data_IF_843969135922
#
_entry.id   IF_843969135922
#
_cell.length_a   1.000
_cell.length_b   1.000
_cell.length_c   1.000
_cell.angle_alpha   90.00
_cell.angle_beta   90.00
_cell.angle_gamma   90.00
#
_symmetry.space_group_name_H-M   'P 1'
#
loop_
_entity.id
_entity.type
_entity.pdbx_description
1 polymer ?
#
# COMPACT_ATOMS: atom_id res chain seq x y z
N UNK A 1 25.97 -2.53 22.23
CA UNK A 1 24.61 -2.54 21.98
C UNK A 1 24.58 -3.76 22.34
N UNK A 2 23.81 -4.30 23.36
CA UNK A 2 23.27 -6.16 23.51
C UNK A 2 22.00 -6.26 22.05
N UNK A 3 22.87 -7.30 21.19
CA UNK A 3 22.42 -7.43 20.07
C UNK A 3 21.49 -9.06 20.42
N UNK A 4 20.72 -9.28 21.51
CA UNK A 4 19.99 -10.28 21.69
C UNK A 4 18.81 -10.08 20.61
N UNK A 5 18.75 -10.75 20.07
CA UNK A 5 17.47 -10.66 19.15
C UNK A 5 16.44 -11.37 19.99
N UNK A 6 15.63 -10.95 19.57
CA UNK A 6 13.81 -10.85 20.46
C UNK A 6 13.53 -12.30 20.46
N UNK A 7 13.81 -12.99 22.34
CA UNK A 7 13.42 -13.81 21.96
C UNK A 7 11.99 -14.85 21.63
N UNK A 8 12.07 -15.00 20.82
CA UNK A 8 10.72 -15.97 20.28
C UNK A 8 9.34 -16.35 20.66
N UNK A 9 8.48 -15.54 20.29
CA UNK A 9 7.29 -15.80 21.46
C UNK A 9 7.25 -17.72 21.58
N UNK A 10 6.14 -17.73 22.80
CA UNK A 10 6.86 -19.64 23.10
C UNK A 10 5.77 -20.43 22.17
N UNK A 11 4.55 -19.84 21.54
CA UNK A 11 3.87 -20.15 20.42
C UNK A 11 4.26 -20.05 18.81
N UNK A 12 5.61 -19.70 19.08
CA UNK A 12 6.17 -19.60 17.65
C UNK A 12 7.35 -20.84 17.61
N UNK A 13 7.21 -21.37 18.73
CA UNK A 13 8.47 -22.78 18.76
C UNK A 13 7.28 -23.64 18.23
N UNK A 14 7.66 -24.74 17.37
CA UNK A 14 6.89 -26.35 17.05
C UNK A 14 7.45 -27.11 18.00
N UNK A 15 6.23 -28.21 18.02
CA UNK A 15 6.77 -29.39 17.96
C UNK A 15 8.15 -30.41 17.36
N UNK A 16 8.62 -30.93 17.88
CA UNK A 16 9.62 -31.56 16.74
C UNK A 16 8.86 -32.23 15.62
N UNK A 17 7.83 -33.21 15.56
CA UNK A 17 6.89 -33.26 14.59
C UNK A 17 6.88 -32.42 13.42
N UNK A 18 6.55 -31.65 14.05
CA UNK A 18 5.72 -30.33 12.97
C UNK A 18 6.78 -29.74 12.31
N UNK A 19 8.25 -29.30 13.47
CA UNK A 19 9.16 -28.86 12.29
C UNK A 19 9.47 -29.80 11.50
N UNK A 20 9.39 -30.91 11.70
CA UNK A 20 10.34 -32.06 10.64
C UNK A 20 9.39 -31.72 9.36
N UNK A 21 7.92 -31.81 9.03
CA UNK A 21 6.99 -31.70 8.64
C UNK A 21 7.08 -30.55 7.34
N UNK A 22 7.24 -29.18 8.27
CA UNK A 22 8.09 -28.17 7.55
C UNK A 22 9.14 -28.50 7.02
N UNK A 23 10.66 -28.75 7.65
CA UNK A 23 11.44 -28.93 7.02
C UNK A 23 10.99 -29.93 5.73
N UNK A 24 10.48 -30.94 5.53
CA UNK A 24 10.30 -31.77 4.33
C UNK A 24 9.60 -31.18 3.24
N UNK A 25 8.31 -30.29 3.56
CA UNK A 25 7.60 -29.46 2.43
C UNK A 25 8.62 -27.73 2.35
N UNK A 26 9.99 -27.70 2.59
CA UNK A 26 10.70 -26.62 2.28
C UNK A 26 12.07 -27.50 1.32
N UNK A 27 11.82 -28.65 1.83
CA UNK A 27 12.42 -29.23 0.79
C UNK A 27 12.00 -29.39 -0.53
N UNK A 28 10.11 -29.85 -0.62
CA UNK A 28 9.58 -30.06 -1.21
C UNK A 28 9.54 -28.81 -2.71
N UNK A 29 9.86 -27.41 -1.61
CA UNK A 29 9.90 -26.49 -2.50
C UNK A 29 8.51 -25.58 -1.97
N UNK A 30 8.25 -26.19 -1.34
CA UNK A 30 6.75 -25.05 -1.05
C UNK A 30 7.15 -24.08 -0.77
N UNK A 31 8.64 -23.23 -0.07
CA UNK A 31 8.59 -21.94 0.36
C UNK A 31 9.70 -21.32 -0.33
N UNK A 32 9.60 -22.15 -1.64
CA UNK A 32 10.79 -21.44 -2.74
C UNK A 32 10.43 -20.05 -3.65
N UNK A 33 11.33 -19.55 -4.10
CA UNK A 33 11.02 -18.30 -4.61
C UNK A 33 10.60 -18.49 -5.75
N UNK A 34 8.71 -17.78 -5.89
CA UNK A 34 8.11 -17.34 -7.29
C UNK A 34 9.33 -17.12 -8.19
N UNK A 35 8.51 -17.56 -9.43
CA UNK A 35 9.66 -16.55 -10.39
C UNK A 35 9.04 -14.82 -11.08
N UNK A 36 7.99 -14.12 -9.98
CA UNK A 36 8.34 -13.17 -9.78
C UNK A 36 9.29 -12.53 -8.56
N UNK A 37 9.63 -13.35 -7.67
CA UNK A 37 10.85 -13.11 -6.49
C UNK A 37 11.88 -13.26 -6.91
N UNK A 38 12.39 -14.09 -7.42
CA UNK A 38 13.08 -14.53 -8.45
C UNK A 38 13.92 -13.11 -8.91
N UNK A 39 12.92 -12.59 -9.46
CA UNK A 39 13.29 -11.43 -10.57
C UNK A 39 13.93 -9.95 -9.63
N UNK A 40 13.06 -9.84 -8.26
CA UNK A 40 13.69 -9.67 -7.39
C UNK A 40 15.07 -9.41 -7.18
N UNK A 41 15.25 -10.50 -6.16
CA UNK A 41 16.92 -11.22 -6.10
C UNK A 41 17.55 -11.14 -7.09
N UNK A 42 17.45 -11.69 -8.10
CA UNK A 42 18.66 -10.95 -9.12
C UNK A 42 18.83 -9.48 -9.37
N UNK A 43 18.56 -8.68 -8.51
CA UNK A 43 18.61 -7.75 -8.31
C UNK A 43 19.38 -7.32 -7.12
N UNK A 44 19.23 -7.79 -6.61
CA UNK A 44 19.65 -8.04 -4.98
C UNK A 44 20.69 -6.42 -5.12
N UNK A 45 21.78 -7.51 -5.38
CA UNK A 45 23.26 -6.52 -5.27
C UNK A 45 23.09 -4.81 -5.82
N UNK A 46 22.26 -4.74 -7.21
CA UNK A 46 22.24 -3.28 -7.45
C UNK A 46 21.78 -2.56 -6.96
N UNK A 47 20.17 -3.22 -6.01
CA UNK A 47 19.65 -2.27 -4.94
C UNK A 47 20.58 -1.74 -3.96
N UNK A 48 21.28 -3.01 -3.53
CA UNK A 48 22.56 -2.83 -2.35
C UNK A 48 23.36 -1.66 -2.74
N UNK A 49 23.65 -1.62 -3.48
CA UNK A 49 24.78 -0.70 -4.23
C UNK A 49 24.34 0.52 -4.14
N UNK A 50 22.85 0.96 -4.39
CA UNK A 50 21.87 2.01 -4.15
C UNK A 50 21.37 2.46 -3.17
N UNK A 51 21.67 1.85 -1.67
CA UNK A 51 21.68 1.93 -0.23
C UNK A 51 20.12 1.45 -0.52
N UNK A 52 19.83 0.20 -1.08
CA UNK A 52 18.52 0.03 -0.40
C UNK A 52 19.14 -1.55 -0.53
N UNK A 53 18.16 -2.11 1.09
CA UNK A 53 18.27 -3.56 1.63
C UNK A 53 17.20 -4.06 1.30
N UNK A 54 17.42 -5.11 0.73
CA UNK A 54 15.51 -6.13 0.47
C UNK A 54 15.88 -6.91 1.42
N UNK A 55 14.50 -7.76 1.84
CA UNK A 55 14.59 -8.88 2.73
C UNK A 55 15.39 -9.77 2.68
N UNK A 56 15.78 -10.71 3.47
CA UNK A 56 17.20 -11.60 3.58
C UNK A 56 16.59 -12.55 2.48
N UNK A 57 14.96 -13.05 2.44
CA UNK A 57 14.38 -13.56 1.27
C UNK A 57 14.87 -13.63 -0.10
N UNK A 58 15.52 -12.45 -0.67
CA UNK A 58 16.15 -12.05 -1.96
C UNK A 58 17.37 -11.99 -1.92
N UNK A 59 18.34 -12.47 -0.85
CA UNK A 59 19.72 -12.65 -0.80
C UNK A 59 19.77 -14.21 -1.71
N UNK A 60 21.02 -13.59 -2.72
CA UNK A 60 21.48 -14.99 -3.36
C UNK A 60 21.91 -15.81 -2.18
N UNK A 61 21.90 -17.27 -1.92
CA UNK A 61 22.41 -18.11 -1.19
C UNK A 61 21.19 -18.40 0.09
N UNK A 62 20.15 -17.13 -0.08
CA UNK A 62 19.48 -17.57 1.21
C UNK A 62 18.79 -18.79 1.16
N UNK A 63 18.64 -19.12 2.52
CA UNK A 63 18.32 -20.34 3.27
C UNK A 63 17.03 -20.05 4.29
N UNK A 64 15.73 -20.84 4.22
CA UNK A 64 15.12 -20.24 5.20
C UNK A 64 15.14 -20.64 6.51
N UNK A 65 15.03 -19.24 7.76
CA UNK A 65 15.62 -19.29 8.45
C UNK A 65 15.07 -20.23 9.52
N UNK A 66 13.73 -21.02 9.22
CA UNK A 66 13.09 -21.89 10.14
C UNK A 66 14.18 -23.45 10.14
N UNK A 67 14.74 -23.58 9.30
CA UNK A 67 15.85 -24.90 8.60
C UNK A 67 16.39 -25.63 9.81
N UNK A 68 16.55 -26.10 10.63
CA UNK A 68 17.24 -27.30 11.52
C UNK A 68 16.65 -26.61 12.67
N UNK A 69 15.50 -25.61 12.51
CA UNK A 69 15.26 -24.93 14.16
C UNK A 69 13.71 -25.32 14.50
N UNK A 70 13.17 -25.10 16.03
CA UNK A 70 12.17 -25.69 15.70
C UNK A 70 10.68 -24.20 16.30
N UNK A 71 10.81 -23.67 14.62
CA UNK A 71 10.61 -22.41 14.35
C UNK A 71 9.31 -22.62 13.49
N UNK A 72 8.33 -22.07 13.44
CA UNK A 72 7.11 -21.97 12.81
C UNK A 72 7.19 -20.99 11.73
N UNK A 73 7.25 -21.42 10.55
CA UNK A 73 7.69 -20.39 8.90
C UNK A 73 6.76 -19.43 9.51
N UNK A 74 5.58 -19.60 10.01
CA UNK A 74 4.49 -18.11 10.43
C UNK A 74 4.95 -17.18 10.23
N UNK A 75 6.23 -17.14 11.73
CA UNK A 75 6.75 -15.72 12.39
C UNK A 75 7.83 -15.97 11.79
N UNK A 76 8.37 -16.20 11.04
CA UNK A 76 9.35 -16.08 10.14
C UNK A 76 9.27 -15.01 9.02
N UNK A 77 9.81 -13.18 9.03
CA UNK A 77 9.93 -12.59 8.23
C UNK A 77 10.08 -13.14 6.64
N UNK A 78 11.30 -14.26 6.72
CA UNK A 78 11.72 -14.31 5.13
C UNK A 78 11.12 -15.75 4.95
N UNK A 79 9.65 -15.73 5.52
CA UNK A 79 8.46 -17.14 4.76
C UNK A 79 7.62 -15.94 3.95
N UNK A 80 7.11 -14.44 4.27
CA UNK A 80 6.42 -13.63 3.79
C UNK A 80 7.03 -13.45 2.59
N UNK A 81 6.15 -14.25 1.57
CA UNK A 81 6.21 -13.85 0.24
C UNK A 81 5.39 -12.35 -0.24
N UNK A 82 6.22 -11.69 -1.22
CA UNK A 82 5.90 -10.48 -1.94
C UNK A 82 4.91 -10.89 -3.18
N UNK A 83 3.09 -10.27 -2.89
CA UNK A 83 1.92 -10.31 -3.82
C UNK A 83 1.87 -9.75 -4.93
N UNK A 84 2.53 -8.60 -5.24
CA UNK A 84 2.29 -7.52 -5.96
C UNK A 84 3.65 -7.51 -7.00
N UNK A 85 3.73 -8.34 -8.06
CA UNK A 85 4.78 -8.64 -8.86
C UNK A 85 5.91 -7.33 -8.85
N UNK A 86 5.30 -6.08 -9.19
CA UNK A 86 5.70 -4.85 -9.63
C UNK A 86 5.43 -4.07 -8.17
N UNK A 87 5.68 -4.86 -7.23
CA UNK A 87 5.62 -3.90 -5.61
C UNK A 87 7.06 -4.73 -4.56
N UNK A 88 7.73 -3.86 -4.37
CA UNK A 88 8.48 -4.62 -3.43
C UNK A 88 9.04 -3.64 -2.16
N UNK A 89 9.05 -3.98 -0.96
CA UNK A 89 9.72 -3.21 0.00
C UNK A 89 11.37 -3.19 0.42
N UNK A 90 11.91 -2.22 0.75
CA UNK A 90 13.29 -2.29 1.04
C UNK A 90 13.84 -1.33 2.01
N UNK A 91 14.74 -1.21 3.00
CA UNK A 91 15.31 -0.63 3.88
C UNK A 91 16.11 0.10 3.49
N UNK A 92 16.28 1.53 3.63
CA UNK A 92 17.39 2.63 3.60
C UNK A 92 18.27 2.16 4.60
N UNK A 93 19.37 2.90 4.59
CA UNK A 93 21.16 3.06 5.05
C UNK A 93 20.52 3.80 6.75
N UNK A 94 19.65 4.46 6.87
CA UNK A 94 18.54 5.18 7.89
C UNK A 94 17.95 4.40 8.36
N UNK A 95 17.00 3.18 8.17
CA UNK A 95 16.50 2.37 8.39
C UNK A 95 14.88 2.53 8.09
N UNK A 96 14.33 3.62 7.36
CA UNK A 96 13.54 3.74 6.97
C UNK A 96 12.92 2.63 6.05
N UNK A 97 11.62 2.32 5.87
CA UNK A 97 11.19 1.50 5.02
C UNK A 97 10.77 2.19 3.54
N UNK A 98 10.83 1.43 2.75
CA UNK A 98 10.08 2.41 1.41
C UNK A 98 9.86 1.19 0.89
N UNK A 99 8.64 1.55 -0.31
CA UNK A 99 8.43 0.81 -1.79
C UNK A 99 9.18 1.36 -2.59
N UNK A 100 9.78 -0.01 -3.68
CA UNK A 100 9.84 0.13 -4.64
C UNK A 100 9.16 -0.27 -5.69
N UNK A 101 8.30 0.57 -6.76
CA UNK A 101 7.56 0.23 -7.64
C UNK A 101 8.45 -0.05 -9.10
N UNK A 102 7.83 -1.13 -9.71
CA UNK A 102 9.00 -1.52 -10.76
C UNK A 102 7.84 -1.36 -11.98
N UNK A 103 8.12 -0.24 -12.76
CA UNK A 103 7.26 0.57 -13.82
C UNK A 103 8.30 0.85 -15.11
N UNK A 104 7.13 0.88 -16.24
CA UNK A 104 7.83 1.07 -17.82
C UNK A 104 7.51 2.38 -17.84
N UNK A 105 8.76 2.82 -18.60
CA UNK A 105 9.39 4.09 -18.67
C UNK A 105 8.83 4.85 -20.23
N UNK A 106 8.14 3.36 -20.77
CA UNK A 106 7.68 4.30 -21.73
C UNK A 106 5.76 4.83 -21.19
N UNK A 107 5.25 4.69 -20.22
CA UNK A 107 4.35 5.66 -19.75
C UNK A 107 4.43 7.00 -19.23
N UNK A 108 3.23 7.33 -19.25
CA UNK A 108 3.70 8.59 -18.49
C UNK A 108 4.05 8.72 -16.89
N UNK A 109 3.89 7.83 -16.48
CA UNK A 109 3.46 7.43 -14.77
C UNK A 109 5.04 8.49 -14.48
N UNK A 110 5.94 7.88 -14.72
CA UNK A 110 7.24 8.36 -14.06
C UNK A 110 7.29 10.16 -14.02
N UNK A 111 6.90 10.55 -14.98
CA UNK A 111 7.46 11.49 -15.46
C UNK A 111 6.37 12.92 -14.87
N UNK A 112 4.74 12.11 -14.62
CA UNK A 112 3.75 12.79 -13.65
C UNK A 112 4.47 12.79 -12.36
N UNK A 113 4.75 11.62 -11.77
CA UNK A 113 4.91 11.67 -10.54
C UNK A 113 6.44 12.19 -10.17
N UNK A 114 7.12 12.13 -10.83
CA UNK A 114 8.16 13.18 -10.65
C UNK A 114 8.31 14.70 -11.27
N UNK A 115 7.35 14.87 -11.57
CA UNK A 115 6.79 16.29 -11.70
C UNK A 115 6.04 16.84 -10.55
N UNK A 116 5.10 15.97 -10.18
CA UNK A 116 3.95 16.58 -8.54
C UNK A 116 5.27 16.30 -7.63
N UNK A 117 6.44 15.63 -7.75
CA UNK A 117 7.80 15.73 -6.54
C UNK A 117 8.56 16.67 -7.03
N UNK A 118 8.64 17.58 -7.90
CA UNK A 118 9.46 18.42 -8.07
C UNK A 118 9.52 19.63 -6.74
N UNK A 119 10.55 20.27 -6.39
CA UNK A 119 10.76 21.37 -5.66
C UNK A 119 9.85 22.63 -5.67
N UNK A 120 8.91 22.93 -6.81
CA UNK A 120 7.94 23.39 -6.84
C UNK A 120 6.58 23.15 -5.90
N UNK A 121 6.36 21.83 -6.02
CA UNK A 121 5.33 21.09 -6.00
C UNK A 121 5.08 20.54 -4.44
N UNK A 122 6.63 19.82 -4.16
CA UNK A 122 7.04 19.19 -2.90
C UNK A 122 6.83 19.69 -1.59
N UNK A 123 6.45 20.83 -1.67
CA UNK A 123 6.06 21.73 -0.15
C UNK A 123 4.60 22.47 -0.28
N UNK A 124 3.89 22.21 -1.17
CA UNK A 124 2.75 22.44 -1.17
C UNK A 124 1.90 21.74 -0.42
N UNK A 125 1.39 22.00 0.69
CA UNK A 125 0.61 21.37 1.83
C UNK A 125 -0.83 20.72 1.28
N UNK A 126 -1.15 20.99 0.10
CA UNK A 126 -2.78 20.58 -0.36
C UNK A 126 -2.19 19.51 -1.75
N UNK A 127 -0.86 19.69 -1.77
CA UNK A 127 -0.12 18.30 -2.72
C UNK A 127 -0.21 16.82 -1.92
N UNK A 128 -1.36 16.24 -1.72
CA UNK A 128 -1.68 14.90 -1.59
C UNK A 128 -1.15 14.09 -2.50
N UNK A 129 0.23 14.05 -3.83
CA UNK A 129 0.40 12.91 -4.48
C UNK A 129 1.30 12.39 -3.72
N UNK A 130 1.91 11.01 -4.10
CA UNK A 130 2.51 10.31 -2.94
C UNK A 130 4.24 11.15 -3.40
N UNK A 131 4.51 11.29 -2.54
CA UNK A 131 6.16 11.84 -2.79
C UNK A 131 7.47 11.15 -3.54
N UNK A 132 8.13 11.21 -4.66
CA UNK A 132 8.85 10.02 -4.91
C UNK A 132 10.42 10.74 -4.38
N UNK A 133 11.06 9.86 -3.75
CA UNK A 133 12.18 9.62 -3.26
C UNK A 133 13.70 9.53 -3.78
N UNK A 134 13.50 8.54 -5.27
CA UNK A 134 14.23 8.11 -5.99
C UNK A 134 14.15 7.65 -7.33
N UNK A 135 14.46 7.55 -8.08
CA UNK A 135 14.36 7.17 -9.64
C UNK A 135 15.52 6.58 -10.47
N UNK A 136 15.65 4.98 -10.80
CA UNK A 136 16.38 4.87 -11.56
C UNK A 136 16.50 3.57 -12.33
N UNK A 137 16.84 3.27 -13.12
CA UNK A 137 16.47 2.51 -14.52
C UNK A 137 17.30 1.13 -13.71
N UNK A 138 16.31 0.12 -14.26
CA UNK A 138 16.85 -0.96 -14.27
C UNK A 138 17.48 -1.34 -15.31
N UNK A 139 18.91 -2.42 -15.20
CA UNK A 139 19.72 -2.59 -15.39
C UNK A 139 19.73 -4.06 -16.53
N UNK A 140 18.86 -4.70 -16.17
CA UNK A 140 18.36 -5.81 -16.52
C UNK A 140 17.28 -6.20 -17.56
N UNK A 141 16.23 -4.75 -17.58
CA UNK A 141 15.20 -4.45 -18.51
C UNK A 141 15.01 -2.92 -18.84
N UNK A 142 15.71 -2.92 -19.71
CA UNK A 142 16.03 -1.57 -19.98
C UNK A 142 14.99 -0.25 -20.85
N UNK A 143 13.40 -0.72 -20.50
CA UNK A 143 12.60 -0.07 -20.40
C UNK A 143 11.66 0.44 -19.45
N UNK A 144 12.08 -0.52 -18.64
CA UNK A 144 11.69 0.14 -17.24
C UNK A 144 12.82 0.39 -16.12
N UNK A 145 11.55 0.96 -14.98
CA UNK A 145 12.48 1.61 -14.00
C UNK A 145 12.16 1.58 -12.74
N UNK A 146 12.69 1.76 -11.56
CA UNK A 146 12.57 1.82 -9.97
C UNK A 146 12.39 2.81 -9.54
N UNK A 147 11.02 3.38 -9.03
CA UNK A 147 10.55 4.30 -8.16
C UNK A 147 10.50 3.87 -6.93
N UNK A 148 10.89 5.04 -5.84
CA UNK A 148 11.14 4.65 -4.41
C UNK A 148 10.10 5.90 -3.82
N UNK A 149 9.42 5.48 -3.01
CA UNK A 149 8.48 5.96 -2.28
C UNK A 149 8.17 5.07 -1.28
N UNK A 150 7.56 6.35 -0.08
CA UNK A 150 7.31 5.95 0.96
C UNK A 150 6.24 4.79 1.45
N UNK A 151 6.70 3.79 2.55
CA UNK A 151 5.60 3.16 2.74
C UNK A 151 4.34 3.50 3.52
N UNK A 152 3.38 3.51 2.60
CA UNK A 152 1.82 4.11 3.03
C UNK A 152 0.63 2.70 3.70
N UNK A 153 0.12 2.65 3.93
CA UNK A 153 -1.28 1.96 4.20
C UNK A 153 -2.20 2.08 3.56
N UNK A 154 -3.05 0.97 3.13
CA UNK A 154 -4.69 1.56 2.49
C UNK A 154 -5.47 2.97 3.09
N UNK A 155 -6.16 3.56 3.04
CA UNK A 155 -6.93 4.93 3.51
C UNK A 155 -7.61 4.66 4.53
N UNK A 156 -8.57 3.17 4.37
CA UNK A 156 -9.75 2.25 5.34
C UNK A 156 -9.15 1.33 6.22
N UNK A 157 -7.40 0.85 6.71
CA UNK A 157 -7.05 0.66 7.09
C UNK A 157 -5.36 0.90 8.11
N UNK A 158 -6.04 1.13 9.47
CA UNK A 158 -7.24 0.76 10.35
C UNK A 158 -8.40 1.47 9.68
N UNK A 159 -9.89 0.95 9.71
CA UNK A 159 -11.06 1.66 9.35
C UNK A 159 -11.15 2.75 10.36
N UNK A 160 -12.53 3.48 9.40
CA UNK A 160 -12.54 4.52 9.97
C UNK A 160 -13.62 4.60 11.72
N UNK A 161 -13.03 4.81 12.60
CA UNK A 161 -13.54 4.66 13.80
C UNK A 161 -14.78 6.43 14.07
N UNK A 162 -14.47 7.38 13.47
CA UNK A 162 -15.19 8.17 13.64
C UNK A 162 -15.52 8.92 12.46
N UNK A 163 -16.55 9.59 12.58
CA UNK A 163 -17.32 11.01 11.78
C UNK A 163 -16.35 11.66 11.30
N UNK A 164 -15.71 12.33 12.05
CA UNK A 164 -14.56 13.50 12.15
C UNK A 164 -13.44 12.82 11.25
N UNK A 165 -13.06 11.72 11.25
CA UNK A 165 -11.86 11.28 10.39
C UNK A 165 -12.70 10.81 8.83
N UNK A 166 -13.54 10.66 8.68
CA UNK A 166 -14.19 10.79 7.17
C UNK A 166 -14.04 11.73 6.75
N UNK A 167 -14.76 13.03 7.58
CA UNK A 167 -14.41 14.24 7.10
C UNK A 167 -13.36 15.01 6.96
N UNK A 168 -11.97 14.72 7.48
CA UNK A 168 -10.46 14.59 7.13
C UNK A 168 -10.38 14.35 6.10
N UNK A 169 -10.87 12.79 5.73
CA UNK A 169 -10.40 12.36 4.62
C UNK A 169 -11.17 12.77 3.70
N UNK A 170 -11.87 13.49 3.34
CA UNK A 170 -12.73 13.88 2.28
C UNK A 170 -12.58 15.17 1.83
N UNK A 171 -12.06 15.87 3.12
CA UNK A 171 -11.62 17.21 3.08
C UNK A 171 -9.92 17.42 2.02
N UNK A 172 -9.36 16.31 2.57
CA UNK A 172 -8.18 15.72 1.98
C UNK A 172 -8.09 15.40 0.49
N UNK A 173 -8.84 14.25 0.08
CA UNK A 173 -8.55 14.25 -1.42
C UNK A 173 -9.62 14.99 -2.09
N UNK A 174 -10.34 15.95 -1.50
CA UNK A 174 -10.77 17.27 -2.63
C UNK A 174 -9.76 18.15 -2.91
N UNK A 175 -8.65 18.22 -1.90
CA UNK A 175 -7.53 19.31 -2.63
C UNK A 175 -6.98 18.88 -3.82
N UNK A 176 -6.70 17.65 -4.19
CA UNK A 176 -6.22 17.31 -5.23
C UNK A 176 -7.19 17.21 -6.70
N UNK A 177 -6.56 17.55 -8.15
CA UNK A 177 -7.06 17.06 -9.35
C UNK A 177 -6.03 16.25 -9.49
N UNK A 178 -6.26 15.05 -9.76
CA UNK A 178 -5.52 13.83 -10.54
C UNK A 178 -6.37 12.67 -11.39
N UNK A 179 -5.98 12.60 -12.49
CA UNK A 179 -6.72 11.62 -13.25
C UNK A 179 -6.35 10.38 -12.77
N UNK A 180 -7.41 9.41 -12.12
CA UNK A 180 -7.36 8.28 -11.48
C UNK A 180 -7.64 8.57 -9.37
N UNK A 181 -8.53 9.05 -9.02
CA UNK A 181 -8.98 9.33 -7.83
C UNK A 181 -9.91 7.76 -7.17
N UNK A 182 -9.53 6.18 -7.92
CA UNK A 182 -10.08 5.82 -7.00
C UNK A 182 -9.58 5.14 -5.67
N UNK A 183 -10.16 4.52 -4.76
CA UNK A 183 -10.12 4.07 -3.45
C UNK A 183 -8.87 3.51 -3.21
N UNK A 184 -8.83 2.29 -4.14
CA UNK A 184 -6.83 1.25 -4.33
C UNK A 184 -6.14 2.26 -4.45
N UNK A 185 -6.15 3.39 -5.32
CA UNK A 185 -4.97 4.33 -5.56
C UNK A 185 -5.32 5.43 -4.66
N UNK A 186 -5.82 5.66 -2.81
CA UNK A 186 -5.61 6.68 -1.96
C UNK A 186 -4.96 5.89 -0.87
N UNK A 187 -4.33 6.20 -0.41
CA UNK A 187 -3.58 5.53 0.75
C UNK A 187 -3.22 6.30 1.60
N UNK A 188 -2.69 6.14 3.13
CA UNK A 188 -2.71 7.09 4.16
C UNK A 188 -1.11 7.30 4.71
N UNK A 189 -0.18 7.83 5.01
CA UNK A 189 1.27 7.97 6.20
C UNK A 189 -0.22 7.01 7.40
N UNK A 190 0.48 6.13 7.60
CA UNK A 190 -0.01 5.50 8.89
C UNK A 190 0.88 5.29 10.39
N UNK A 191 2.63 6.18 9.77
CA UNK A 191 3.45 6.20 10.34
C UNK A 191 2.75 6.23 12.10
N UNK A 192 2.45 7.80 11.86
CA UNK A 192 1.41 8.49 12.98
C UNK A 192 1.01 7.31 14.01
N UNK A 193 0.14 6.66 13.05
CA UNK A 193 -0.56 5.48 14.09
C UNK A 193 -0.17 4.48 14.39
N UNK A 194 0.74 4.00 13.73
CA UNK A 194 1.69 3.05 14.41
C UNK A 194 3.56 3.27 14.66
N UNK A 195 3.53 3.88 16.34
CA UNK A 195 4.92 4.49 16.17
C UNK A 195 6.50 3.55 16.14
N UNK A 196 5.60 2.16 16.29
CA UNK A 196 6.77 1.30 15.98
C UNK A 196 6.83 0.44 14.42
N UNK A 197 6.38 0.99 14.11
CA UNK A 197 5.73 0.27 12.47
C UNK A 197 5.05 -0.94 12.08
N UNK A 198 4.79 -1.28 11.14
CA UNK A 198 3.91 -2.04 10.75
C UNK A 198 4.95 -3.17 9.92
N UNK A 199 4.88 -4.00 9.15
CA UNK A 199 5.44 -5.28 8.11
C UNK A 199 4.67 -4.21 6.69
N UNK A 200 4.91 -4.50 5.93
CA UNK A 200 4.31 -3.69 4.48
C UNK A 200 4.17 -4.79 4.16
N UNK A 201 4.49 -6.17 3.95
CA UNK A 201 3.24 -6.99 3.54
C UNK A 201 1.99 -7.65 4.49
N UNK A 202 2.40 -7.64 5.69
CA UNK A 202 1.39 -8.53 6.87
C UNK A 202 1.32 -7.22 7.84
N UNK A 203 0.44 -6.17 7.07
CA UNK A 203 -0.17 -5.07 8.14
C UNK A 203 -0.02 -5.01 9.32
N UNK A 204 -0.75 -6.24 9.92
CA UNK A 204 -1.14 -6.20 11.28
C UNK A 204 -0.26 -7.16 12.29
N UNK A 205 1.11 -6.72 11.35
CA UNK A 205 2.27 -7.40 12.14
C UNK A 205 3.06 -6.11 12.61
N UNK A 206 4.10 -6.58 13.54
CA UNK A 206 5.29 -5.75 13.61
C UNK A 206 6.50 -5.86 12.61
N UNK A 207 6.91 -4.87 12.00
CA UNK A 207 8.07 -5.29 10.92
C UNK A 207 8.85 -6.27 11.06
N UNK A 208 9.25 -7.23 12.14
CA UNK A 208 10.10 -8.29 12.27
C UNK A 208 9.11 -9.38 11.95
N UNK A 209 7.43 -9.27 11.78
CA UNK A 209 6.52 -10.33 11.92
C UNK A 209 6.02 -11.18 13.32
N UNK A 210 6.84 -10.48 14.16
CA UNK A 210 6.37 -11.33 15.51
C UNK A 210 5.18 -11.47 16.06
N UNK A 211 4.88 -10.48 16.30
CA UNK A 211 3.44 -9.73 17.21
C UNK A 211 2.39 -8.88 16.21
N UNK A 212 2.06 -8.77 16.96
CA UNK A 212 0.50 -8.22 16.33
C UNK A 212 1.21 -6.88 16.62
N UNK A 213 0.07 -5.73 15.86
CA UNK A 213 0.46 -4.23 16.25
C UNK A 213 -0.61 -3.72 16.28
N UNK A 214 -1.17 -2.79 17.73
CA UNK A 214 -1.97 -2.25 17.46
C UNK A 214 -2.07 -0.74 17.23
N UNK A 215 -2.66 0.10 15.87
CA UNK A 215 -3.20 1.32 15.88
C UNK A 215 -3.40 1.98 16.81
N UNK A 216 -2.54 3.66 17.00
CA UNK A 216 -3.64 4.56 17.41
C UNK A 216 -4.54 4.84 17.06
N UNK A 217 -6.06 5.69 17.53
CA UNK A 217 -6.88 5.94 17.56
C UNK A 217 -6.91 7.07 16.63
N UNK A 218 -7.12 7.11 15.19
CA UNK A 218 -7.18 8.14 14.15
C UNK A 218 -7.69 9.64 14.24
N UNK A 219 -8.61 9.66 15.04
CA UNK A 219 -9.16 11.04 15.93
C UNK A 219 -8.21 11.83 16.37
N UNK A 220 -7.54 11.27 17.36
CA UNK A 220 -6.50 11.31 18.08
C UNK A 220 -4.79 11.55 17.69
N UNK A 221 -5.13 11.71 16.28
CA UNK A 221 -3.41 10.91 15.61
C UNK A 221 -3.83 11.47 14.27
N UNK A 222 -3.65 12.89 14.13
CA UNK A 222 -3.92 13.11 12.67
C UNK A 222 -2.96 12.55 11.28
N UNK A 223 -3.76 12.09 10.05
CA UNK A 223 -2.76 11.54 9.33
C UNK A 223 -3.16 12.32 7.99
N UNK A 224 -2.32 11.57 7.21
CA UNK A 224 -2.34 12.33 5.56
C UNK A 224 -2.34 11.52 4.63
N UNK A 225 -3.20 11.76 3.80
CA UNK A 225 -4.02 11.14 2.59
C UNK A 225 -3.19 11.41 1.30
N UNK A 226 -2.58 10.02 0.43
CA UNK A 226 -1.91 9.92 -0.83
C UNK A 226 -2.25 9.39 -1.73
N UNK A 227 -2.77 10.12 -2.90
CA UNK A 227 -2.77 9.98 -4.30
C UNK A 227 -1.92 8.74 -4.90
N UNK A 228 -1.62 7.67 -4.88
CA UNK A 228 -0.47 6.75 -5.74
C UNK A 228 -0.99 6.24 -7.02
N UNK A 229 0.00 5.39 -7.88
CA UNK A 229 -0.70 5.38 -9.42
C UNK A 229 -0.95 6.36 -10.30
N UNK A 230 0.61 6.75 -11.16
CA UNK A 230 -0.22 7.65 -12.38
C UNK A 230 0.02 7.15 -13.06
N UNK A 231 -0.26 5.94 -13.35
CA UNK A 231 -0.29 4.90 -14.68
C UNK A 231 -1.46 5.31 -16.05
N UNK A 232 -2.52 5.79 -15.29
CA UNK A 232 -3.82 6.04 -15.94
C UNK A 232 -4.17 7.77 -16.01
N UNK A 233 -3.16 8.62 -15.71
CA UNK A 233 -3.05 10.07 -15.37
C UNK A 233 -2.36 11.03 -16.61
N UNK A 234 -2.74 11.78 -16.77
CA UNK A 234 -2.76 12.89 -18.00
C UNK A 234 -2.02 14.38 -17.59
N UNK A 235 -0.70 14.99 -17.84
CA UNK A 235 -0.52 16.20 -17.51
C UNK A 235 -0.93 17.35 -18.62
N UNK A 236 -1.87 18.35 -18.36
CA UNK A 236 -2.41 19.37 -19.19
C UNK A 236 -1.03 20.34 -18.96
N UNK A 237 -0.95 21.23 -20.07
CA UNK A 237 -0.31 22.54 -20.13
C UNK A 237 -0.51 23.59 -19.68
N UNK A 238 -0.58 24.37 -19.18
CA UNK A 238 -1.17 25.88 -19.18
C UNK A 238 -1.86 26.36 -20.34
N UNK A 239 -3.34 26.53 -20.11
CA UNK A 239 -3.26 27.26 -21.48
C UNK A 239 -4.28 25.46 -22.31
N UNK A 240 -4.22 24.48 -22.23
CA UNK A 240 -4.57 23.55 -22.57
C UNK A 240 -5.90 23.25 -22.64
N UNK A 241 -6.58 22.73 -23.48
CA UNK A 241 -7.68 22.15 -23.00
C UNK A 241 -7.80 21.21 -22.52
N UNK A 242 -8.85 21.11 -21.25
CA UNK A 242 -8.26 19.81 -20.91
C UNK A 242 -9.72 18.80 -20.88
N UNK A 243 -9.38 18.15 -21.96
CA UNK A 243 -10.38 17.05 -22.57
C UNK A 243 -9.73 15.69 -22.51
N UNK A 244 -9.83 14.37 -22.72
CA UNK A 244 -9.02 13.17 -23.19
C UNK A 244 -10.43 12.08 -23.60
N UNK A 245 -9.92 11.33 -24.17
CA UNK A 245 -10.48 9.90 -24.65
C UNK A 245 -9.80 9.16 -23.71
N UNK A 246 -10.53 8.22 -24.03
CA UNK A 246 -10.24 6.98 -22.75
C UNK A 246 -11.19 5.95 -22.11
N UNK A 247 -11.33 4.61 -22.53
CA UNK A 247 -12.78 3.74 -21.98
C UNK A 247 -11.72 3.32 -20.81
N UNK A 248 -10.74 3.64 -19.85
CA UNK A 248 -9.87 2.94 -19.36
C UNK A 248 -9.79 3.61 -18.07
N UNK A 249 -10.68 2.99 -16.73
CA UNK A 249 -10.82 3.52 -15.84
C UNK A 249 -11.05 2.33 -14.48
N UNK A 250 -10.87 2.82 -13.05
CA UNK A 250 -11.17 1.67 -11.69
C UNK A 250 -12.06 1.67 -12.23
N UNK A 251 -13.11 2.49 -11.88
CA UNK A 251 -14.77 2.80 -11.86
C UNK A 251 -15.13 2.95 -13.14
N UNK A 252 -16.00 2.04 -13.21
CA UNK A 252 -16.40 1.65 -14.73
C UNK A 252 -17.84 2.04 -14.75
N UNK A 253 -18.06 2.97 -13.62
CA UNK A 253 -19.62 3.37 -13.58
C UNK A 253 -19.55 4.73 -13.96
N UNK A 254 -18.52 5.43 -13.87
CA UNK A 254 -18.44 6.98 -14.85
C UNK A 254 -19.04 7.20 -16.41
N UNK A 255 -20.36 7.62 -16.33
CA UNK A 255 -20.56 7.36 -17.70
C UNK A 255 -20.15 8.22 -19.01
N UNK A 256 -19.49 9.51 -18.37
CA UNK A 256 -18.51 10.17 -19.53
C UNK A 256 -17.11 8.89 -20.00
N UNK A 257 -16.83 8.39 -19.40
CA UNK A 257 -16.23 7.05 -20.10
C UNK A 257 -16.05 6.97 -21.63
N UNK A 258 -15.17 7.14 -22.40
CA UNK A 258 -15.28 6.92 -23.84
C UNK A 258 -14.37 7.18 -24.61
N UNK A 259 -13.81 5.75 -25.29
CA UNK A 259 -13.19 5.65 -26.14
C UNK A 259 -13.21 6.75 -27.86
N UNK A 260 -14.17 7.52 -27.61
CA UNK A 260 -14.12 7.75 -29.08
C UNK A 260 -14.61 9.65 -28.82
N UNK A 261 -15.72 9.69 -27.95
CA UNK A 261 -16.30 11.03 -27.41
C UNK A 261 -15.30 11.78 -26.27
N UNK A 262 -14.53 12.98 -26.09
CA UNK A 262 -13.90 13.82 -25.51
C UNK A 262 -15.19 14.41 -24.38
N UNK A 263 -13.98 13.67 -23.00
CA UNK A 263 -14.72 14.46 -21.82
C UNK A 263 -13.32 15.70 -21.10
N UNK A 264 -14.03 15.82 -20.17
CA UNK A 264 -13.37 16.61 -19.13
C UNK A 264 -12.80 15.53 -17.92
N UNK A 265 -11.70 15.16 -17.52
CA UNK A 265 -11.09 14.10 -16.75
C UNK A 265 -11.20 14.86 -15.38
N UNK A 266 -11.50 16.01 -15.17
CA UNK A 266 -11.91 16.44 -13.60
C UNK A 266 -13.22 16.45 -12.90
N UNK A 267 -14.07 16.38 -14.10
CA UNK A 267 -15.63 15.88 -13.45
C UNK A 267 -15.57 14.43 -13.04
N UNK A 268 -14.89 13.24 -14.15
CA UNK A 268 -14.77 12.09 -14.10
C UNK A 268 -13.93 12.16 -12.49
N UNK A 269 -13.13 12.53 -12.29
CA UNK A 269 -12.24 12.57 -10.74
C UNK A 269 -13.17 12.86 -9.81
N UNK A 270 -14.05 13.55 -9.75
CA UNK A 270 -15.60 14.22 -8.68
C UNK A 270 -16.01 12.98 -8.76
N UNK A 271 -16.66 12.17 -10.15
CA UNK A 271 -17.69 11.48 -9.68
C UNK A 271 -16.83 10.38 -9.13
N UNK A 272 -15.70 9.52 -9.33
CA UNK A 272 -15.06 8.76 -8.66
C UNK A 272 -14.90 9.02 -7.34
N UNK A 273 -14.32 10.25 -6.61
CA UNK A 273 -14.51 10.74 -5.09
C UNK A 273 -16.02 10.49 -4.61
N UNK A 274 -16.64 11.14 -5.30
CA UNK A 274 -18.39 10.84 -5.04
C UNK A 274 -18.83 9.33 -4.87
N UNK A 275 -18.50 8.86 -5.96
CA UNK A 275 -18.98 6.91 -5.86
C UNK A 275 -17.88 6.37 -4.41
N UNK A 276 -17.04 6.53 -4.44
CA UNK A 276 -15.68 6.18 -3.28
C UNK A 276 -16.73 6.42 -1.50
N UNK A 277 -17.08 7.84 -2.13
CA UNK A 277 -17.68 7.88 -0.40
C UNK A 277 -18.71 7.37 -0.36
N UNK A 278 -19.88 7.48 -1.42
CA UNK A 278 -20.99 6.37 -1.65
C UNK A 278 -20.32 5.20 -1.16
N UNK A 279 -20.11 4.12 -1.58
CA UNK A 279 -20.01 3.23 -1.65
C UNK A 279 -19.21 2.98 -0.21
N UNK A 280 -17.60 3.50 0.26
CA UNK A 280 -17.39 3.17 1.65
C UNK A 280 -18.07 3.54 2.78
N UNK A 281 -18.74 4.63 2.51
CA UNK A 281 -19.45 5.45 3.78
C UNK A 281 -20.85 5.31 4.01
N UNK A 282 -21.56 5.70 2.55
CA UNK A 282 -23.14 5.54 2.62
C UNK A 282 -23.98 4.32 2.50
N UNK A 283 -23.00 3.46 2.14
CA UNK A 283 -23.77 2.14 1.94
C UNK A 283 -23.21 1.12 2.90
N UNK A 284 -22.28 0.90 3.58
CA UNK A 284 -21.78 0.51 4.55
C UNK A 284 -22.37 0.89 5.95
N UNK A 285 -22.67 2.37 5.74
CA UNK A 285 -23.60 2.79 7.11
C UNK A 285 -25.32 2.26 6.68
N UNK A 286 -25.38 2.42 5.94
CA UNK A 286 -26.95 1.91 5.72
C UNK A 286 -26.75 0.47 5.94
N UNK A 287 -25.54 -1.15 5.30
CA UNK A 287 -25.76 -2.43 5.15
C UNK A 287 -25.61 -2.49 7.10
N UNK A 288 -24.61 -2.07 7.57
CA UNK A 288 -25.25 -1.76 9.00
C UNK A 288 -26.02 -1.48 9.53
N UNK A 289 -26.81 -0.73 9.43
CA UNK A 289 -28.52 -0.58 9.97
C UNK A 289 -29.29 -1.16 9.26
N UNK A 290 -29.23 -2.06 8.28
CA UNK A 290 -30.13 -2.85 7.86
C UNK A 290 -29.59 -4.25 8.15
N UNK A 291 -28.52 -4.66 8.47
CA UNK A 291 -28.50 -5.84 8.76
C UNK A 291 -28.18 -6.18 10.59
N UNK A 292 -28.79 -4.95 11.45
CA UNK A 292 -29.49 -5.00 12.48
C UNK A 292 -30.80 -4.96 12.65
N UNK A 293 -31.32 -5.80 11.68
CA UNK A 293 -33.12 -5.35 12.43
C UNK A 293 -33.28 -6.47 13.09
N UNK A 294 -33.88 -6.11 14.43
CA UNK A 294 -34.13 -6.50 15.87
C UNK A 294 -33.25 -6.12 16.75
N UNK A 295 -33.53 -5.25 17.74
CA UNK A 295 -34.69 -5.23 18.82
C UNK A 295 -34.24 -4.07 19.27
N UNK A 296 -35.28 -2.47 18.66
CA UNK A 296 -36.16 -1.61 20.07
C UNK A 296 -36.83 -1.26 19.24
N UNK A 297 -38.24 -1.98 19.49
CA UNK A 297 -39.60 -1.27 18.85
C UNK A 297 -39.79 -0.04 19.61
N UNK A 298 -40.02 0.71 18.92
CA UNK A 298 -40.21 2.43 19.42
C UNK A 298 -41.85 2.43 19.52
N UNK A 299 -42.28 1.69 20.44
CA UNK A 299 -43.42 1.81 20.94
C UNK A 299 -43.64 0.97 22.74
N UNK A 300 -42.80 1.29 23.52
CA UNK A 300 -42.81 1.06 24.73
C UNK A 300 -42.35 2.10 25.90
N UNK A 301 -41.68 3.53 25.34
CA UNK A 301 -41.21 4.41 25.98
C UNK A 301 -42.28 5.89 26.09
N UNK A 302 -43.82 5.04 25.40
CA UNK A 302 -45.32 6.51 25.66
C UNK A 302 -46.46 5.20 26.63
N UNK A 303 -46.01 5.27 27.71
CA UNK A 303 -46.94 4.90 29.06
C UNK A 303 -47.10 6.13 29.77
N UNK A 304 -47.93 6.80 30.26
CA UNK A 304 -47.71 7.55 31.06
C UNK A 304 -47.58 7.59 32.63
#
# INVERSE_FOLDING_TARGET
MNNSRPELPSYARLSPRTAQKYAESTEEGVWALAEVEMSWRDRYDYFESRGYQLRPRYKAGWTPSWIGKNIDPEFCEDAIRQRIPQILDAKRKDGTVVILKHTKRSTPEIGIASFLSSEQYRHDPRNHCVPILDVFHDLLEPDKAFMVMPLLRPFNDPEFGAIGEVFDFVAQTLEVRTVDCSGPNIMMDGHPLYPEGWHPVRRTLSPDALREVKPLQRIDTPVRYYFVDFGLSTRFRPGERHIVVGGKGRDQDVPELSRIIPYDPFKVDIFTLGHLYQTEFYQVSLSFIMEEPETYSISEVLRP
#
